data_IF_327748887356
#
_entry.id   IF_327748887356
#
_cell.length_a   1.000
_cell.length_b   1.000
_cell.length_c   1.000
_cell.angle_alpha   90.00
_cell.angle_beta   90.00
_cell.angle_gamma   90.00
#
_symmetry.space_group_name_H-M   'P 1'
#
loop_
_entity.id
_entity.type
_entity.pdbx_description
1 polymer ?
#
# COMPACT_ATOMS: atom_id res chain seq x y z
N UNK A 1 12.09 1.66 -2.04
CA UNK A 1 11.31 2.58 -2.33
C UNK A 1 12.13 2.96 -3.50
N UNK A 2 11.51 3.04 -4.83
CA UNK A 2 12.03 3.91 -6.00
C UNK A 2 12.34 5.11 -6.41
N UNK A 3 12.53 5.85 -5.77
CA UNK A 3 13.31 7.37 -5.49
C UNK A 3 14.40 7.49 -4.49
N UNK A 4 14.57 7.00 -3.54
CA UNK A 4 15.47 6.92 -2.44
C UNK A 4 16.30 5.58 -2.31
N UNK A 5 16.05 4.46 -3.20
CA UNK A 5 16.55 3.37 -2.55
C UNK A 5 16.13 2.58 -0.90
N UNK A 6 15.48 3.19 -0.12
CA UNK A 6 15.14 2.52 1.39
C UNK A 6 13.95 1.55 0.78
N UNK A 7 14.67 0.73 2.06
CA UNK A 7 14.63 -0.86 1.67
C UNK A 7 13.32 -1.31 2.60
N UNK A 8 13.12 -0.58 3.72
CA UNK A 8 12.28 -0.51 4.64
C UNK A 8 10.82 0.49 4.28
N UNK A 9 10.23 0.33 5.70
CA UNK A 9 8.45 1.48 5.70
C UNK A 9 8.12 1.41 4.21
N UNK A 10 8.42 0.59 3.20
CA UNK A 10 7.90 0.81 1.55
C UNK A 10 6.48 0.24 1.82
N UNK A 11 5.24 1.00 0.55
CA UNK A 11 4.35 0.99 0.23
C UNK A 11 4.18 1.09 -1.15
N UNK A 12 3.64 0.34 -1.76
CA UNK A 12 2.57 0.30 -3.36
C UNK A 12 1.61 1.02 -3.67
N UNK A 13 1.63 2.28 -4.07
CA UNK A 13 0.63 2.97 -4.77
C UNK A 13 -0.72 1.45 -5.64
N UNK A 14 -1.76 1.46 -5.21
CA UNK A 14 -2.66 0.26 -5.87
C UNK A 14 -2.93 0.59 -7.28
N UNK A 15 -2.63 2.01 -7.60
CA UNK A 15 -3.00 2.56 -9.30
C UNK A 15 -2.03 2.33 -10.35
N UNK A 16 -0.81 2.65 -9.48
CA UNK A 16 0.74 2.70 -10.72
C UNK A 16 1.52 1.87 -10.11
N UNK A 17 1.42 0.94 -9.20
CA UNK A 17 1.87 -0.07 -8.74
C UNK A 17 3.63 0.56 -8.25
N UNK A 18 3.95 1.74 -7.83
CA UNK A 18 5.08 2.35 -7.54
C UNK A 18 5.33 2.03 -6.30
N UNK A 19 6.17 1.57 -5.54
CA UNK A 19 7.24 1.29 -4.53
C UNK A 19 7.78 2.51 -4.15
N UNK A 20 7.18 3.36 -2.96
CA UNK A 20 7.70 4.60 -2.10
C UNK A 20 7.91 4.35 -0.68
N UNK A 21 8.65 4.96 0.14
CA UNK A 21 8.61 4.59 1.45
C UNK A 21 7.64 5.88 1.98
N UNK A 22 7.28 5.68 3.00
CA UNK A 22 6.03 5.57 4.04
C UNK A 22 6.82 7.37 4.83
N UNK A 23 6.15 8.19 5.30
CA UNK A 23 5.94 9.75 5.96
C UNK A 23 7.38 9.34 7.46
N UNK A 24 7.49 7.92 7.75
CA UNK A 24 8.39 7.77 8.64
C UNK A 24 9.92 8.11 8.11
N UNK A 25 10.24 7.46 6.73
CA UNK A 25 11.37 7.61 6.27
C UNK A 25 11.60 9.06 4.99
N UNK A 26 11.13 9.35 4.04
CA UNK A 26 10.93 10.38 3.49
C UNK A 26 9.75 10.96 3.18
N UNK A 27 8.58 10.01 2.73
CA UNK A 27 7.50 10.80 2.44
C UNK A 27 6.91 10.17 1.06
N UNK A 28 7.49 9.75 0.19
CA UNK A 28 7.36 9.69 -1.43
C UNK A 28 6.26 9.43 -1.95
N UNK A 29 5.71 8.02 -0.54
CA UNK A 29 4.18 7.20 -0.98
C UNK A 29 3.33 9.34 -1.04
N UNK A 30 3.07 9.69 0.37
CA UNK A 30 2.67 10.52 -0.07
C UNK A 30 2.69 11.97 -0.83
N UNK A 31 3.94 12.24 -1.22
CA UNK A 31 4.01 13.20 -2.75
C UNK A 31 3.70 12.32 -3.88
N UNK A 32 3.73 11.31 -4.14
CA UNK A 32 3.47 10.43 -5.33
C UNK A 32 1.79 10.37 -5.24
N UNK A 33 0.91 10.62 -3.99
CA UNK A 33 -0.16 10.32 -4.08
C UNK A 33 -0.76 12.08 -4.20
N UNK A 34 -0.12 13.04 -3.70
CA UNK A 34 -0.80 14.35 -4.09
C UNK A 34 -0.38 14.90 -5.46
N UNK A 35 1.03 13.94 -6.17
CA UNK A 35 1.49 14.39 -7.91
C UNK A 35 0.40 14.20 -8.36
N UNK A 36 0.11 12.56 -8.24
CA UNK A 36 -0.85 11.95 -9.15
C UNK A 36 -2.46 11.73 -8.64
N UNK A 37 -2.61 11.99 -8.17
CA UNK A 37 -3.97 11.79 -7.54
C UNK A 37 -4.48 9.87 -6.88
N UNK A 38 -3.21 9.41 -6.97
CA UNK A 38 -3.34 7.63 -6.45
C UNK A 38 -3.61 7.90 -5.73
N UNK A 39 -4.54 7.46 -4.61
CA UNK A 39 -4.48 8.37 -3.20
C UNK A 39 -4.24 6.82 -2.10
N UNK A 40 -4.73 5.91 -2.91
CA UNK A 40 -4.45 4.29 -1.68
C UNK A 40 -3.38 3.60 -1.99
N UNK A 41 -2.60 3.73 -0.96
CA UNK A 41 -1.63 2.28 -0.77
C UNK A 41 -1.52 1.41 -0.20
N UNK A 42 -0.87 0.63 -0.08
CA UNK A 42 -0.52 -0.40 0.62
C UNK A 42 0.78 -1.01 1.67
N UNK A 43 0.99 -0.76 2.17
CA UNK A 43 2.13 -1.07 3.48
C UNK A 43 2.62 -2.55 2.96
N UNK A 44 3.64 -2.94 2.70
CA UNK A 44 4.53 -3.75 2.39
C UNK A 44 4.97 -4.84 3.84
N UNK A 45 5.31 -4.09 5.10
CA UNK A 45 5.44 -4.24 6.47
C UNK A 45 4.34 -4.92 6.91
N UNK A 46 2.44 -4.84 6.99
CA UNK A 46 1.77 -5.73 7.48
C UNK A 46 0.85 -5.95 6.46
N UNK A 47 0.62 -4.95 5.10
CA UNK A 47 -0.23 -5.39 4.20
C UNK A 47 -1.68 -4.48 5.09
N UNK A 48 -1.45 -3.72 5.38
CA UNK A 48 -2.64 -2.56 5.68
C UNK A 48 -2.62 -1.59 4.47
N UNK A 49 -3.87 -0.80 4.43
CA UNK A 49 -4.38 -0.13 3.22
C UNK A 49 -4.11 1.12 3.61
N UNK A 50 -4.28 2.14 3.35
CA UNK A 50 -3.98 3.76 3.62
C UNK A 50 -4.44 4.31 2.44
N UNK A 51 -5.77 4.93 2.76
CA UNK A 51 -6.26 6.16 2.33
C UNK A 51 -5.45 7.97 2.11
N UNK A 52 -4.54 8.10 1.49
CA UNK A 52 -3.68 9.48 1.51
C UNK A 52 -4.64 10.64 1.10
N UNK A 53 -6.40 10.78 1.06
CA UNK A 53 -7.16 11.93 0.91
C UNK A 53 -8.02 11.83 1.77
N UNK A 54 -8.03 10.46 2.64
CA UNK A 54 -8.77 10.60 3.72
C UNK A 54 -7.91 10.65 4.98
N UNK A 55 -6.94 10.66 4.98
CA UNK A 55 -5.73 10.26 6.28
C UNK A 55 -6.01 9.08 7.11
N UNK A 56 -7.01 7.98 6.56
CA UNK A 56 -7.06 7.06 6.85
C UNK A 56 -6.53 5.68 6.81
N UNK A 57 -7.32 4.54 7.34
CA UNK A 57 -6.45 3.22 7.22
C UNK A 57 -8.04 2.93 6.71
N UNK A 58 -7.85 1.56 5.23
CA UNK A 58 -8.71 1.42 5.15
C UNK A 58 -9.03 -0.18 5.71
N UNK A 59 -10.37 -0.80 5.21
CA UNK A 59 -10.28 -1.87 6.18
C UNK A 59 -10.82 -2.78 4.78
N UNK A 60 -9.37 -3.69 4.94
CA UNK A 60 -9.64 -4.65 3.58
C UNK A 60 -11.00 -5.93 3.94
N UNK A 61 -11.35 -5.94 4.89
CA UNK A 61 -12.08 -6.99 4.90
C UNK A 61 -13.93 -6.66 4.75
N UNK A 62 -13.75 -5.37 4.97
CA UNK A 62 -15.46 -4.90 4.68
C UNK A 62 -15.14 -3.95 3.16
N UNK A 63 -14.11 -4.10 2.49
CA UNK A 63 -14.02 -3.29 0.95
C UNK A 63 -13.71 -4.35 0.46
N UNK A 64 -14.57 -5.35 0.04
CA UNK A 64 -14.61 -6.21 -1.69
C UNK A 64 -13.61 -5.86 -2.66
N UNK A 65 -13.25 -4.28 -3.06
CA UNK A 65 -12.15 -4.24 -4.35
C UNK A 65 -11.09 -4.33 -3.35
N UNK A 66 -10.62 -4.32 -2.12
CA UNK A 66 -9.66 -4.48 -2.21
C UNK A 66 -8.80 -6.20 -2.03
N UNK A 67 -9.60 -7.04 -1.73
CA UNK A 67 -9.69 -7.95 -1.77
C UNK A 67 -8.40 -9.03 -2.78
N UNK A 68 -8.73 -8.44 -3.95
CA UNK A 68 -7.75 -8.97 -5.15
C UNK A 68 -6.47 -8.64 -5.13
N UNK A 69 -6.04 -7.52 -4.25
CA UNK A 69 -4.47 -7.01 -4.40
C UNK A 69 -4.01 -7.34 -2.81
N UNK A 70 -4.72 -7.68 -1.91
CA UNK A 70 -4.58 -8.33 -0.70
C UNK A 70 -4.31 -9.40 -0.55
N UNK A 71 -5.17 -10.18 -1.37
CA UNK A 71 -4.63 -11.87 -1.73
C UNK A 71 -3.73 -11.71 -2.66
N UNK A 72 -3.06 -11.17 -3.35
CA UNK A 72 -2.01 -11.27 -4.36
C UNK A 72 -1.03 -10.87 -3.81
N UNK A 73 -1.12 -10.11 -2.89
CA UNK A 73 0.31 -9.51 -1.88
C UNK A 73 0.38 -10.26 -0.70
N UNK A 74 -0.49 -11.23 -0.28
CA UNK A 74 -0.32 -12.17 0.86
C UNK A 74 0.20 -13.52 0.11
N UNK A 75 0.01 -14.21 -0.66
CA UNK A 75 0.23 -15.17 -1.15
C UNK A 75 1.62 -14.67 -1.77
N UNK A 76 2.24 -13.46 -2.45
CA UNK A 76 3.10 -13.57 -2.67
C UNK A 76 4.33 -13.11 -1.57
N UNK A 77 3.41 -12.31 -0.26
CA UNK A 77 4.59 -12.22 0.98
C UNK A 77 4.65 -13.33 1.63
N UNK A 78 3.68 -14.63 1.87
CA UNK A 78 3.44 -15.64 2.84
C UNK A 78 3.80 -16.99 2.22
N UNK A 79 3.35 -16.70 0.81
CA UNK A 79 2.99 -18.11 -0.02
C UNK A 79 1.67 -18.91 0.14
N UNK A 80 0.48 -17.96 0.64
CA UNK A 80 -0.93 -18.72 0.87
C UNK A 80 -1.24 -17.71 0.79
N UNK A 81 -3.24 -17.91 0.48
CA UNK A 81 -3.75 -17.21 0.25
C UNK A 81 -4.67 -16.63 1.63
N UNK A 82 -4.97 -15.31 1.87
CA UNK A 82 -5.56 -14.78 2.92
C UNK A 82 -7.08 -15.35 3.29
N UNK A 83 -7.65 -15.80 4.38
CA UNK A 83 -8.60 -16.02 4.27
C UNK A 83 -9.37 -14.51 4.70
N UNK A 84 -10.50 -14.49 3.71
CA UNK A 84 -11.55 -13.18 3.56
C UNK A 84 -12.79 -14.16 4.11
N UNK A 85 -13.12 -12.97 5.00
CA UNK A 85 -15.02 -13.11 5.31
C UNK A 85 -15.74 -13.15 3.93
#
# INVERSE_FOLDING_TARGET
>A
CEVCGAEGENWICLATHKCLCSRYVAGHAKEHAEASGAKIAVSLADLSFWDFGQDAYLDVFAIEALHAPYTALHVAKFGEAPTLP
#
